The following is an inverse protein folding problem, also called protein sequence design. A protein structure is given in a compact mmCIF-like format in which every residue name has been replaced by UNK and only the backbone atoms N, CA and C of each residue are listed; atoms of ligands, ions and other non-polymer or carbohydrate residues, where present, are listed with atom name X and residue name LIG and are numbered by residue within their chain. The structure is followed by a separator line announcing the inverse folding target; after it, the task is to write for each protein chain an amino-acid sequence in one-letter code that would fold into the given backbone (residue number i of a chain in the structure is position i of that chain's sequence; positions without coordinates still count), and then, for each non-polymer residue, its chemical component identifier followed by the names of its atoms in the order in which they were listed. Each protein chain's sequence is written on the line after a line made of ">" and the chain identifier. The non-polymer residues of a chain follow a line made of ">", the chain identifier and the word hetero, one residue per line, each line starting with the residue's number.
data_IF_100838427579
#
_entry.id   IF_100838427579
#
_cell.length_a   1.000
_cell.length_b   1.000
_cell.length_c   1.000
_cell.angle_alpha   90.00
_cell.angle_beta   90.00
_cell.angle_gamma   90.00
#
_symmetry.space_group_name_H-M   'P 1'
#
loop_
_entity.id
_entity.type
_entity.pdbx_description
1 polymer ?
#
# COMPACT_ATOMS: atom_id res chain seq x y z
N UNK A 1 41.10 -8.12 8.41
CA UNK A 1 41.16 -6.80 7.91
C UNK A 1 40.34 -6.65 7.57
N UNK A 2 39.00 -6.12 8.20
CA UNK A 2 38.30 -5.55 7.76
C UNK A 2 37.94 -4.23 6.86
N UNK A 3 37.39 -4.81 5.41
CA UNK A 3 37.12 -3.43 4.61
C UNK A 3 36.25 -2.33 4.58
N UNK A 4 35.80 -2.30 5.66
CA UNK A 4 35.41 -1.11 6.03
C UNK A 4 36.15 -0.41 7.13
N UNK A 5 36.09 0.79 7.17
CA UNK A 5 36.50 1.30 8.58
C UNK A 5 35.67 1.34 9.54
N UNK A 6 36.22 1.35 10.72
CA UNK A 6 35.55 1.05 12.15
C UNK A 6 34.65 2.15 12.57
N UNK A 7 34.93 3.50 11.65
CA UNK A 7 34.04 4.92 11.53
C UNK A 7 32.45 4.52 11.09
N UNK A 8 32.62 3.74 9.86
CA UNK A 8 30.91 3.25 8.90
C UNK A 8 30.38 2.25 10.15
N UNK A 9 31.34 1.50 10.80
CA UNK A 9 30.27 0.26 11.34
C UNK A 9 29.69 0.91 12.58
N UNK A 10 30.45 1.97 13.36
CA UNK A 10 29.96 2.73 13.97
C UNK A 10 28.89 3.67 14.04
N UNK A 11 29.51 4.20 12.76
CA UNK A 11 27.85 4.83 12.29
C UNK A 11 26.45 4.38 12.43
N UNK A 12 26.75 2.97 11.40
CA UNK A 12 25.35 1.74 11.11
C UNK A 12 25.05 1.46 11.92
N UNK A 13 25.87 1.53 13.61
CA UNK A 13 25.31 1.02 14.62
C UNK A 13 24.56 1.62 15.75
N UNK A 14 25.03 3.02 15.47
CA UNK A 14 24.37 4.43 15.46
C UNK A 14 23.28 4.68 15.22
N UNK A 15 23.23 4.54 14.20
CA UNK A 15 22.35 5.45 13.17
C UNK A 15 20.84 4.06 13.08
N UNK A 16 21.19 2.94 13.29
CA UNK A 16 20.47 1.69 13.38
C UNK A 16 19.08 1.64 13.77
N UNK A 17 18.03 2.69 13.83
CA UNK A 17 17.14 2.03 15.47
C UNK A 17 16.37 0.79 14.83
N UNK A 18 16.59 -0.27 15.61
CA UNK A 18 15.95 -1.16 15.35
C UNK A 18 14.27 -1.82 14.85
N UNK A 19 14.13 -0.34 15.91
CA UNK A 19 12.36 -0.35 16.04
C UNK A 19 11.97 0.49 14.56
N UNK A 20 12.75 1.00 14.32
CA UNK A 20 12.49 2.16 12.88
C UNK A 20 12.62 0.37 12.08
N UNK A 21 13.10 -0.09 11.71
CA UNK A 21 13.69 -0.92 10.69
C UNK A 21 11.89 -2.11 10.85
N UNK A 22 11.78 -2.56 12.33
CA UNK A 22 10.71 -3.13 12.50
C UNK A 22 9.99 -3.02 12.06
N UNK A 23 9.51 -1.56 11.84
CA UNK A 23 8.19 -0.90 12.28
C UNK A 23 7.96 -0.63 10.07
N UNK A 24 8.63 -0.49 9.50
CA UNK A 24 8.78 -0.30 8.52
C UNK A 24 8.91 -1.37 7.45
N UNK A 25 9.26 -2.68 7.94
CA UNK A 25 8.91 -4.28 7.78
C UNK A 25 7.50 -4.41 7.52
N UNK A 26 6.97 -4.01 8.75
CA UNK A 26 6.08 -4.67 9.10
C UNK A 26 5.05 -3.98 8.28
N UNK A 27 4.71 -2.25 7.91
CA UNK A 27 3.96 -1.51 6.94
C UNK A 27 4.14 -2.15 5.19
N UNK A 28 5.46 -2.78 5.58
CA UNK A 28 5.93 -3.23 4.11
C UNK A 28 4.88 -4.19 3.62
N UNK A 29 5.33 -5.45 4.47
CA UNK A 29 4.42 -6.45 4.51
C UNK A 29 2.89 -6.30 4.08
N UNK A 30 2.56 -5.11 5.24
CA UNK A 30 0.92 -5.16 5.15
C UNK A 30 0.78 -4.53 3.60
N UNK A 31 1.16 -2.84 3.42
CA UNK A 31 1.32 -3.04 2.04
C UNK A 31 1.18 -3.51 0.84
N UNK A 32 1.87 -4.18 0.42
CA UNK A 32 2.50 -5.67 -0.57
C UNK A 32 1.07 -5.87 -0.45
N UNK A 33 0.85 -7.26 0.75
CA UNK A 33 -0.32 -7.23 0.78
C UNK A 33 -1.95 -6.53 0.19
N UNK A 34 -1.82 -5.63 0.72
CA UNK A 34 -3.16 -4.84 0.47
C UNK A 34 -3.07 -4.44 -1.18
N UNK A 35 -1.69 -4.18 -1.97
CA UNK A 35 -1.74 -3.70 -3.23
C UNK A 35 -1.87 -5.15 -4.32
N UNK A 36 -1.08 -6.40 -3.70
CA UNK A 36 -1.00 -7.63 -4.28
C UNK A 36 -2.53 -7.82 -4.18
N UNK A 37 -3.51 -7.68 -3.45
CA UNK A 37 -5.15 -8.33 -3.63
C UNK A 37 -5.50 -7.48 -4.73
N UNK A 38 -5.83 -6.06 -4.79
CA UNK A 38 -5.63 -5.16 -5.55
C UNK A 38 -5.40 -5.07 -6.95
N UNK A 39 -3.92 -5.74 -7.56
CA UNK A 39 -4.21 -5.81 -9.00
C UNK A 39 -3.98 -7.29 -8.88
N UNK A 40 -4.43 -8.14 -7.93
CA UNK A 40 -5.18 -9.64 -8.44
C UNK A 40 -6.49 -9.55 -8.96
N UNK A 41 -7.22 -8.68 -8.66
CA UNK A 41 -8.60 -8.18 -9.00
C UNK A 41 -8.49 -7.65 -10.11
N UNK A 42 -7.31 -6.75 -10.39
CA UNK A 42 -7.25 -6.41 -11.84
C UNK A 42 -7.04 -7.23 -12.83
N UNK A 43 -5.76 -7.60 -12.58
CA UNK A 43 -5.73 -8.70 -13.49
C UNK A 43 -6.55 -9.51 -14.17
N UNK A 44 -7.47 -10.60 -12.86
CA UNK A 44 -8.74 -11.43 -13.59
C UNK A 44 -9.58 -10.46 -14.22
N UNK A 45 -10.07 -9.17 -14.33
CA UNK A 45 -10.23 -8.65 -15.12
C UNK A 45 -10.27 -8.26 -16.63
N UNK A 46 -9.02 -8.04 -16.47
CA UNK A 46 -8.27 -8.13 -17.94
C UNK A 46 -8.12 -9.45 -18.80
N UNK A 47 -8.55 -9.44 -20.23
CA UNK A 47 -8.53 -10.16 -21.16
C UNK A 47 -7.21 -10.28 -22.01
N UNK A 48 -6.89 -9.08 -22.57
CA UNK A 48 -6.11 -9.08 -23.10
C UNK A 48 -4.62 -7.97 -22.59
N UNK A 49 -3.10 -8.39 -22.69
CA UNK A 49 -2.49 -7.69 -22.79
C UNK A 49 -2.49 -6.00 -23.13
N UNK A 50 -3.44 -5.38 -23.95
CA UNK A 50 -3.28 -4.25 -23.97
C UNK A 50 -4.09 -3.21 -23.53
N UNK A 51 -4.77 -4.22 -22.79
CA UNK A 51 -6.06 -3.96 -21.61
C UNK A 51 -5.34 -3.04 -20.32
N UNK A 52 -3.95 -4.36 -20.11
CA UNK A 52 -3.65 -4.08 -18.58
C UNK A 52 -3.22 -3.17 -18.19
N UNK A 53 -2.46 -1.91 -18.90
CA UNK A 53 -1.75 -0.98 -18.73
C UNK A 53 -3.29 -0.04 -18.29
N UNK A 54 -4.58 0.15 -18.65
CA UNK A 54 -5.66 0.66 -18.39
C UNK A 54 -6.08 0.74 -17.17
N UNK A 55 -6.03 -0.96 -16.45
CA UNK A 55 -6.93 -1.32 -15.88
C UNK A 55 -5.42 -0.68 -14.60
N UNK A 56 -4.62 -0.49 -14.65
CA UNK A 56 -3.49 -0.55 -13.57
C UNK A 56 -3.70 1.18 -13.21
N UNK A 57 -3.95 1.70 -14.13
CA UNK A 57 -3.12 3.34 -14.22
C UNK A 57 -4.36 3.93 -13.10
N UNK A 58 -5.33 3.88 -12.76
CA UNK A 58 -5.62 4.59 -11.47
C UNK A 58 -5.13 3.84 -10.42
N UNK A 59 -4.51 2.70 -10.31
CA UNK A 59 -3.57 2.18 -8.90
C UNK A 59 -2.11 2.89 -8.75
N UNK A 60 -1.56 3.14 -9.97
CA UNK A 60 -0.47 3.71 -10.40
C UNK A 60 -0.90 4.99 -10.36
N UNK A 61 -1.66 6.06 -10.18
CA UNK A 61 -2.07 7.40 -9.79
C UNK A 61 -2.08 7.04 -8.37
N UNK A 62 -2.39 6.57 -7.22
CA UNK A 62 -2.92 6.35 -5.98
C UNK A 62 -1.17 6.02 -5.57
N UNK A 63 -0.57 5.40 -5.91
CA UNK A 63 0.74 5.32 -6.04
C UNK A 63 1.83 6.70 -5.50
N UNK A 64 1.90 7.28 -7.37
CA UNK A 64 2.36 8.67 -7.50
C UNK A 64 1.92 9.58 -6.13
N UNK A 65 0.67 9.57 -5.57
CA UNK A 65 0.28 10.64 -4.99
C UNK A 65 0.46 10.13 -3.50
N UNK A 66 0.46 9.24 -3.30
CA UNK A 66 1.30 8.24 -1.91
C UNK A 66 2.76 8.81 -1.99
N UNK A 67 3.45 8.26 -2.85
CA UNK A 67 4.86 9.57 -3.19
C UNK A 67 5.10 10.41 -2.81
N UNK A 68 4.12 11.40 -3.36
CA UNK A 68 4.68 13.13 -3.41
C UNK A 68 3.75 13.03 -1.78
N UNK A 69 3.10 12.66 -1.09
CA UNK A 69 2.79 12.47 -0.04
C UNK A 69 4.22 12.22 1.41
N UNK A 70 4.58 11.10 0.26
CA UNK A 70 5.59 11.08 1.56
C UNK A 70 7.09 11.94 1.70
N UNK A 71 7.13 12.10 0.18
CA UNK A 71 8.19 13.32 -0.10
C UNK A 71 8.20 14.12 0.87
N UNK A 72 6.65 15.29 1.18
CA UNK A 72 6.31 16.08 1.34
C UNK A 72 6.47 15.69 3.16
N UNK A 73 6.38 14.66 3.59
CA UNK A 73 6.97 13.73 4.81
C UNK A 73 8.31 13.88 5.39
N UNK A 74 9.23 13.61 4.83
CA UNK A 74 10.54 13.87 4.46
C UNK A 74 11.24 14.92 5.18
N UNK A 75 10.60 16.35 4.68
CA UNK A 75 10.86 17.63 4.68
C UNK A 75 10.22 18.11 5.97
N UNK A 76 8.78 18.02 5.80
CA UNK A 76 7.45 18.53 7.06
C UNK A 76 6.90 17.12 7.79
N UNK A 77 7.87 16.37 8.42
CA UNK A 77 6.96 15.39 9.33
C UNK A 77 5.29 15.62 9.76
N UNK A 78 5.66 16.50 10.67
CA UNK A 78 4.37 17.32 10.99
C UNK A 78 3.38 17.77 10.45
N UNK A 79 4.09 18.40 9.15
CA UNK A 79 2.63 18.58 8.17
C UNK A 79 1.03 18.23 8.56
N UNK A 80 0.02 18.84 8.14
CA UNK A 80 -1.08 18.20 8.49
C UNK A 80 -1.66 17.15 7.89
N UNK A 81 -1.02 17.62 6.57
CA UNK A 81 -1.09 16.69 5.11
C UNK A 81 -0.85 15.16 5.80
N UNK A 82 0.58 15.30 5.92
CA UNK A 82 1.24 13.67 6.13
C UNK A 82 0.48 13.26 7.72
N UNK A 83 0.11 14.21 8.75
CA UNK A 83 -0.11 13.18 9.78
C UNK A 83 -1.65 12.56 9.68
N UNK A 84 -2.32 13.19 8.90
CA UNK A 84 -3.93 12.74 7.72
C UNK A 84 -3.57 11.37 7.36
N UNK A 85 -2.74 11.94 6.47
CA UNK A 85 -2.23 10.34 5.63
C UNK A 85 -1.43 8.92 5.76
N UNK A 86 -1.35 9.26 7.21
CA UNK A 86 -0.38 8.22 8.28
C UNK A 86 -1.44 7.17 8.73
N UNK A 87 -3.19 7.45 8.72
CA UNK A 87 -4.28 6.81 8.85
C UNK A 87 -5.12 6.27 7.85
N UNK A 88 -4.50 6.70 6.44
CA UNK A 88 -4.93 6.60 5.00
C UNK A 88 -4.20 4.82 4.59
N UNK A 89 -4.94 3.85 4.60
CA UNK A 89 -4.32 2.39 4.71
C UNK A 89 -2.89 2.48 3.13
N UNK A 90 -3.58 3.36 2.08
CA UNK A 90 -2.61 3.37 1.03
C UNK A 90 -1.60 4.19 0.58
N UNK A 91 -1.89 5.03 1.68
CA UNK A 91 -0.35 5.57 1.28
C UNK A 91 0.45 5.84 3.07
N UNK A 92 -0.56 5.53 3.95
CA UNK A 92 0.27 4.81 5.37
C UNK A 92 1.72 4.11 5.22
N UNK A 93 1.60 3.20 4.38
CA UNK A 93 2.77 2.77 3.81
C UNK A 93 3.95 3.05 3.87
N UNK A 94 4.23 4.38 3.14
CA UNK A 94 4.81 5.36 3.04
C UNK A 94 5.53 5.95 4.19
N UNK A 95 3.97 6.93 4.82
CA UNK A 95 4.25 8.00 5.47
C UNK A 95 4.30 8.09 6.83
N UNK A 96 3.66 6.64 7.42
CA UNK A 96 4.13 6.33 9.00
C UNK A 96 5.62 5.70 9.88
N UNK A 97 6.13 5.31 8.48
CA UNK A 97 7.15 4.95 9.06
C UNK A 97 8.37 5.71 8.82
N UNK A 98 7.95 6.99 7.71
CA UNK A 98 9.02 8.11 7.86
C UNK A 98 8.53 9.22 8.56
N UNK A 99 7.52 9.49 9.17
CA UNK A 99 6.93 10.09 10.62
C UNK A 99 7.85 9.66 11.68
N UNK A 100 7.73 8.41 11.99
CA UNK A 100 8.43 7.38 12.66
C UNK A 100 9.66 7.13 12.99
N UNK A 101 10.48 7.57 12.21
CA UNK A 101 11.51 7.68 11.81
C UNK A 101 12.49 9.34 12.42
N UNK A 102 11.46 10.45 11.61
CA UNK A 102 11.84 11.73 11.94
C UNK A 102 11.10 11.88 13.16
N UNK A 103 10.22 12.09 13.60
CA UNK A 103 9.62 12.71 14.68
C UNK A 103 9.07 11.33 15.70
N UNK A 104 8.58 12.03 16.91
CA UNK A 104 8.28 11.39 18.10
C UNK A 104 6.49 10.85 18.45
N UNK A 105 6.37 10.01 17.24
CA UNK A 105 4.86 9.33 16.98
C UNK A 105 4.80 8.67 18.13
N UNK A 106 3.60 8.91 18.49
CA UNK A 106 3.02 8.03 19.63
C UNK A 106 2.60 6.47 19.08
N UNK A 107 3.11 5.30 20.16
CA UNK A 107 2.69 4.06 19.95
C UNK A 107 1.47 4.01 19.97
N UNK A 108 0.60 4.92 20.04
CA UNK A 108 -1.02 4.62 20.05
C UNK A 108 -1.60 4.50 18.24
N UNK A 109 -0.61 6.44 18.24
CA UNK A 109 -0.72 6.37 16.33
C UNK A 109 -0.38 4.80 15.67
N UNK A 110 0.62 4.46 15.90
CA UNK A 110 0.98 2.94 15.20
C UNK A 110 0.37 2.38 14.91
N UNK A 111 -0.68 2.33 16.14
CA UNK A 111 -1.08 1.09 16.53
C UNK A 111 -2.79 0.96 15.68
N UNK A 112 -3.28 2.76 15.80
CA UNK A 112 -4.04 3.10 15.34
C UNK A 112 -4.06 2.67 13.83
N UNK A 113 -3.17 3.10 13.17
CA UNK A 113 -2.72 3.13 11.65
C UNK A 113 -2.33 1.61 11.42
N UNK A 114 -1.95 0.76 12.14
CA UNK A 114 -1.78 -0.77 11.99
C UNK A 114 -3.44 -1.51 11.28
N UNK A 115 -3.87 -1.11 12.60
CA UNK A 115 -5.33 -1.47 12.47
C UNK A 115 -5.56 -0.97 11.40
N UNK A 116 -5.99 0.11 11.11
CA UNK A 116 -6.76 0.54 9.62
C UNK A 116 -6.14 -0.31 8.74
N UNK A 117 -4.38 -0.45 8.70
CA UNK A 117 -3.82 -1.46 7.31
C UNK A 117 -4.78 -2.43 7.22
N UNK A 118 -4.55 -3.05 8.56
CA UNK A 118 -5.18 -4.85 8.46
C UNK A 118 -6.55 -4.53 8.27
N UNK A 119 -7.90 -3.57 8.87
CA UNK A 119 -9.27 -4.04 8.40
C UNK A 119 -9.13 -3.51 7.32
N UNK A 120 -8.35 -2.75 6.46
CA UNK A 120 -8.46 -1.96 5.44
C UNK A 120 -8.37 -3.29 4.15
N UNK A 121 -7.10 -3.81 4.93
CA UNK A 121 -6.70 -4.87 3.34
C UNK A 121 -7.55 -6.21 3.75
N UNK A 122 -8.32 -6.26 4.90
CA UNK A 122 -9.10 -7.57 5.12
C UNK A 122 -10.35 -7.24 4.17
N UNK A 123 -11.04 -6.07 4.06
CA UNK A 123 -12.12 -5.58 3.49
C UNK A 123 -11.63 -6.02 1.60
N UNK A 124 -10.49 -5.14 1.12
CA UNK A 124 -9.96 -5.67 0.25
C UNK A 124 -9.75 -6.69 -0.95
N UNK A 125 -9.32 -7.62 0.28
CA UNK A 125 -8.90 -9.35 0.29
C UNK A 125 -10.55 -9.65 -0.41
N UNK A 126 -11.44 -9.35 0.68
CA UNK A 126 -12.93 -9.88 0.17
C UNK A 126 -13.08 -9.71 -0.93
N UNK A 127 -13.41 -7.91 -1.47
CA UNK A 127 -13.62 -7.49 -2.41
C UNK A 127 -13.13 -8.03 -3.38
N UNK A 128 -11.69 -8.52 -3.27
CA UNK A 128 -10.72 -9.30 -4.30
C UNK A 128 -10.83 -10.53 -4.72
N UNK A 129 -11.04 -11.60 -3.97
CA UNK A 129 -11.85 -12.75 -4.25
C UNK A 129 -13.50 -12.82 -5.06
N UNK A 130 -13.65 -11.47 -4.61
CA UNK A 130 -15.15 -11.88 -5.23
C UNK A 130 -15.27 -11.27 -6.70
N UNK A 131 -14.08 -10.40 -7.14
CA UNK A 131 -14.00 -9.60 -8.46
C UNK A 131 -13.51 -10.83 -8.78
N UNK A 132 -12.21 -11.81 -8.45
CA UNK A 132 -11.47 -12.90 -9.26
C UNK A 132 -12.78 -13.63 -9.51
N UNK A 133 -13.39 -14.56 -8.90
CA UNK A 133 -14.13 -15.07 -8.89
C UNK A 133 -15.69 -14.66 -9.99
N UNK A 134 -15.89 -13.62 -10.36
CA UNK A 134 -16.63 -13.48 -11.02
C UNK A 134 -15.53 -13.23 -12.87
N UNK A 135 -14.51 -13.09 -12.61
CA UNK A 135 -13.36 -12.75 -13.50
C UNK A 135 -13.33 -13.59 -14.01
N UNK A 136 -13.28 -14.67 -13.25
CA UNK A 136 -12.64 -16.24 -13.90
C UNK A 136 -13.55 -17.05 -14.73
N UNK A 137 -14.70 -16.71 -14.21
CA UNK A 137 -16.20 -17.31 -14.85
C UNK A 137 -16.22 -16.56 -16.12
N UNK A 138 -16.08 -15.69 -16.51
CA UNK A 138 -16.40 -14.91 -17.72
C UNK A 138 -15.32 -14.49 -18.56
N UNK A 139 -14.65 -15.55 -18.88
CA UNK A 139 -12.99 -15.40 -19.65
C UNK A 139 -13.62 -15.46 -21.26
N UNK A 140 -13.22 -13.85 -21.62
CA UNK A 140 -13.64 -13.27 -23.13
C UNK A 140 -14.35 -12.40 -22.96
N UNK A 141 -15.12 -12.15 -22.29
CA UNK A 141 -15.65 -10.66 -22.40
C UNK A 141 -15.43 -9.62 -21.60
N UNK A 142 -15.56 -8.73 -22.12
CA UNK A 142 -14.73 -7.00 -21.17
C UNK A 142 -15.53 -6.90 -19.82
N UNK A 143 -14.81 -7.08 -18.71
CA UNK A 143 -15.88 -6.56 -17.87
C UNK A 143 -15.30 -5.58 -16.86
N UNK A 144 -16.63 -4.48 -17.07
CA UNK A 144 -16.37 -3.15 -16.34
C UNK A 144 -16.48 -3.51 -14.47
N UNK A 145 -15.95 -3.33 -13.81
CA UNK A 145 -15.54 -3.84 -12.50
C UNK A 145 -17.06 -2.66 -11.58
N UNK A 146 -17.45 -1.22 -12.48
CA UNK A 146 -18.87 -0.66 -12.56
C UNK A 146 -19.99 -1.49 -12.58
N UNK A 147 -20.23 -2.72 -13.31
CA UNK A 147 -21.17 -3.50 -13.55
C UNK A 147 -21.26 -4.52 -12.70
N UNK A 148 -19.81 -4.89 -11.76
CA UNK A 148 -19.84 -5.81 -11.10
C UNK A 148 -20.11 -5.25 -9.94
N UNK A 149 -19.82 -4.19 -9.43
CA UNK A 149 -20.55 -3.36 -8.49
C UNK A 149 -21.68 -3.19 -8.06
N UNK A 150 -22.57 -3.05 -9.60
CA UNK A 150 -23.76 -2.62 -9.51
C UNK A 150 -25.07 -4.18 -9.74
N UNK A 151 -24.46 -5.30 -9.33
CA UNK A 151 -25.23 -6.48 -9.47
C UNK A 151 -26.19 -6.70 -10.81
N UNK A 152 -25.98 -5.62 -11.92
CA UNK A 152 -26.88 -6.11 -13.11
C UNK A 152 -26.04 -6.68 -14.15
N UNK A 153 -25.98 -8.43 -13.76
CA UNK A 153 -26.06 -9.57 -14.29
C UNK A 153 -27.30 -10.50 -14.47
N UNK A 154 -27.68 -9.85 -15.72
CA UNK A 154 -28.81 -10.71 -16.45
C UNK A 154 -28.31 -11.94 -17.16
N UNK A 155 -27.70 -12.77 -16.63
CA UNK A 155 -27.73 -14.53 -17.76
C UNK A 155 -28.48 -13.96 -18.87
N UNK A 156 -28.37 -13.96 -19.63
CA UNK A 156 -28.45 -13.89 -20.74
C UNK A 156 -27.76 -15.73 -21.73
#
# INVERSE_FOLDING_TARGET
>A
KSVYPTFIIEMIQTSLQWDVVLIYIIFSILGYLLYLFIFASLGSLVSKVEDVAGAVTPVTFLFVFAYIIANIGTSSPNAGIVKISSYIPFVSLFTTPIRYALTDVTILEIGISIGLMIVVSYLIMKLSIYIYRQGSLNYGNKMSLIKLLKGKYTTE
#
